data_IF_467578589739
#
_entry.id   IF_467578589739
#
_cell.length_a   1.000
_cell.length_b   1.000
_cell.length_c   1.000
_cell.angle_alpha   90.00
_cell.angle_beta   90.00
_cell.angle_gamma   90.00
#
_symmetry.space_group_name_H-M   'P 1'
#
loop_
_entity.id
_entity.type
_entity.pdbx_description
1 polymer ?
#
# COMPACT_ATOMS: atom_id res chain seq x y z
N UNK A 1 14.19 -8.98 -9.07
CA UNK A 1 14.72 -7.99 -8.30
C UNK A 1 14.81 -8.32 -6.96
N UNK A 2 16.16 -8.21 -5.86
CA UNK A 2 15.91 -8.36 -4.96
C UNK A 2 14.96 -7.56 -3.62
N UNK A 3 14.94 -8.27 -2.73
CA UNK A 3 14.04 -7.40 -1.48
C UNK A 3 14.50 -6.09 -1.00
N UNK A 4 15.64 -6.25 -1.25
CA UNK A 4 16.77 -4.90 -0.50
C UNK A 4 16.02 -3.65 -1.98
N UNK A 5 15.84 -4.14 -3.02
CA UNK A 5 15.28 -2.85 -4.10
C UNK A 5 13.83 -2.38 -3.50
N UNK A 6 13.11 -3.47 -3.36
CA UNK A 6 11.71 -3.16 -2.58
C UNK A 6 12.00 -2.65 -1.23
N UNK A 7 12.81 -2.58 -0.10
CA UNK A 7 12.80 -1.95 0.83
C UNK A 7 13.28 -0.68 0.84
N UNK A 8 14.00 -0.42 -0.23
CA UNK A 8 14.57 1.01 -0.88
C UNK A 8 13.90 1.50 -1.23
N UNK A 9 12.83 1.23 -2.23
CA UNK A 9 11.58 1.90 -2.73
C UNK A 9 10.60 2.14 -1.75
N UNK A 10 10.24 1.40 -0.69
CA UNK A 10 9.42 1.76 0.18
C UNK A 10 9.64 3.10 1.51
N UNK A 11 11.06 2.90 1.47
CA UNK A 11 11.87 4.20 2.09
C UNK A 11 11.43 5.25 1.19
N UNK A 12 12.03 5.44 0.19
CA UNK A 12 11.92 6.40 -0.48
C UNK A 12 10.71 6.88 -1.25
N UNK A 13 9.66 6.40 -1.27
CA UNK A 13 7.75 6.58 -0.84
C UNK A 13 8.05 7.06 -0.10
N UNK A 14 7.83 6.65 1.06
CA UNK A 14 7.37 7.27 2.67
C UNK A 14 8.32 8.35 2.78
N UNK A 15 9.22 8.41 2.50
CA UNK A 15 10.26 9.69 2.42
C UNK A 15 9.42 11.12 1.81
N UNK A 16 8.64 10.94 0.40
CA UNK A 16 7.68 12.02 -0.16
C UNK A 16 6.21 11.92 0.12
N UNK A 17 6.33 11.64 1.74
CA UNK A 17 4.70 12.10 2.28
C UNK A 17 5.20 12.97 3.57
N UNK A 18 4.33 13.71 4.12
CA UNK A 18 4.03 14.43 5.26
C UNK A 18 3.65 12.64 6.45
N UNK A 19 4.59 12.18 7.27
CA UNK A 19 4.44 11.37 8.20
C UNK A 19 3.01 11.68 8.73
N UNK A 20 1.98 12.38 9.39
CA UNK A 20 0.41 13.01 9.51
C UNK A 20 -0.11 12.69 8.50
N UNK A 21 0.39 12.67 7.16
CA UNK A 21 -0.57 12.50 5.74
C UNK A 21 -0.49 10.65 5.03
N UNK A 22 0.64 9.96 5.22
CA UNK A 22 0.91 8.86 4.77
C UNK A 22 2.09 8.29 5.87
N UNK A 23 1.96 7.41 6.39
CA UNK A 23 3.41 6.49 7.11
C UNK A 23 3.49 4.70 6.59
N UNK A 24 4.62 4.90 5.56
CA UNK A 24 4.36 3.37 5.19
C UNK A 24 5.55 2.65 6.09
N UNK A 25 5.39 1.52 6.61
CA UNK A 25 5.33 0.66 7.27
C UNK A 25 5.84 -0.96 6.93
N UNK A 26 6.79 -1.55 6.86
CA UNK A 26 6.98 -3.34 6.55
C UNK A 26 7.85 -3.96 7.80
N UNK A 27 7.91 -5.31 7.55
CA UNK A 27 8.14 -6.13 8.38
C UNK A 27 8.53 -7.30 7.31
N UNK A 28 9.91 -7.59 7.86
CA UNK A 28 10.48 -8.32 6.80
C UNK A 28 10.33 -9.84 7.73
N UNK A 29 10.09 -11.53 6.65
CA UNK A 29 10.20 -12.50 7.31
C UNK A 29 11.35 -12.99 6.50
N UNK A 30 11.80 -14.01 6.65
CA UNK A 30 12.70 -14.89 6.13
C UNK A 30 13.71 -14.15 4.87
N UNK A 31 13.60 -13.19 5.13
CA UNK A 31 14.54 -12.06 4.09
C UNK A 31 13.47 -11.26 2.73
N UNK A 32 12.19 -11.76 3.10
CA UNK A 32 11.17 -11.16 2.27
C UNK A 32 10.24 -10.59 2.71
N UNK A 33 9.51 -9.29 2.13
CA UNK A 33 8.65 -8.11 2.73
C UNK A 33 7.53 -8.79 2.68
N UNK A 34 6.95 -9.45 3.26
CA UNK A 34 5.34 -9.88 4.24
C UNK A 34 4.07 -9.11 4.40
N UNK A 35 4.79 -8.17 5.44
CA UNK A 35 3.54 -7.09 5.40
C UNK A 35 3.65 -5.49 5.67
N UNK A 36 2.90 -5.23 5.13
CA UNK A 36 3.03 -3.94 4.65
C UNK A 36 2.01 -2.97 5.19
N UNK A 37 2.06 -1.92 6.26
CA UNK A 37 1.17 -1.32 7.11
C UNK A 37 1.16 0.44 5.85
N UNK A 38 -0.01 0.93 5.82
CA UNK A 38 0.02 2.10 5.39
C UNK A 38 -1.14 2.74 5.96
N UNK A 39 -0.44 3.51 7.11
CA UNK A 39 -1.28 4.63 8.05
C UNK A 39 -1.30 6.04 7.64
N UNK A 40 -2.70 6.34 7.43
CA UNK A 40 -3.11 8.03 7.74
C UNK A 40 -4.18 7.88 8.11
N UNK A 41 -4.90 9.25 9.36
CA UNK A 41 -5.96 9.32 10.20
C UNK A 41 -6.74 10.00 9.43
N UNK A 42 -6.05 11.05 8.05
CA UNK A 42 -6.39 12.14 7.72
C UNK A 42 -7.46 11.29 6.50
N UNK A 43 -6.90 10.65 5.89
CA UNK A 43 -7.13 9.93 4.77
C UNK A 43 -8.04 8.18 4.61
N UNK A 44 -7.19 7.57 5.56
CA UNK A 44 -7.56 6.57 5.53
C UNK A 44 -8.74 5.96 6.51
N UNK A 45 -10.02 6.06 5.84
CA UNK A 45 -11.50 6.17 6.80
C UNK A 45 -12.20 4.62 6.26
N UNK A 46 -12.42 3.80 6.82
CA UNK A 46 -13.17 2.51 6.67
C UNK A 46 -14.45 3.01 8.13
N UNK A 47 -15.24 3.43 6.59
CA UNK A 47 -16.53 3.47 7.85
C UNK A 47 -17.43 1.99 7.60
N UNK A 48 -17.18 1.30 6.52
CA UNK A 48 -18.08 0.29 6.39
C UNK A 48 -17.53 -1.05 5.53
N UNK A 49 -18.15 -2.32 6.08
CA UNK A 49 -17.48 -3.51 5.01
C UNK A 49 -17.56 -3.00 3.78
N UNK A 50 -17.74 -2.30 3.03
CA UNK A 50 -17.96 -2.35 1.62
C UNK A 50 -16.99 -1.16 1.19
N UNK A 51 -16.50 -0.60 2.07
CA UNK A 51 -15.02 0.10 1.79
C UNK A 51 -14.15 -0.95 2.09
N UNK A 52 -14.29 -1.81 3.33
CA UNK A 52 -12.78 -2.73 2.84
C UNK A 52 -13.07 -3.82 1.76
N UNK A 53 -14.07 -4.21 1.41
CA UNK A 53 -14.22 -5.23 0.40
C UNK A 53 -13.33 -5.06 -0.78
N UNK A 54 -14.22 -3.48 -0.81
CA UNK A 54 -13.30 -2.86 -2.11
C UNK A 54 -12.12 -2.31 -2.28
N UNK A 55 -11.27 -1.75 -0.91
CA UNK A 55 -9.91 -2.33 -0.85
C UNK A 55 -9.37 -3.40 -1.28
N UNK A 56 -9.64 -4.47 -0.76
CA UNK A 56 -9.48 -5.54 -0.90
C UNK A 56 -9.49 -5.99 -2.46
N UNK A 57 -10.59 -5.82 -3.16
CA UNK A 57 -10.68 -6.12 -4.33
C UNK A 57 -9.87 -5.32 -5.23
N UNK A 58 -9.62 -4.19 -5.32
CA UNK A 58 -8.31 -3.14 -5.86
C UNK A 58 -6.86 -4.09 -5.39
N UNK A 59 -6.53 -4.29 -4.40
CA UNK A 59 -5.27 -5.20 -4.11
C UNK A 59 -5.00 -5.88 -4.85
N UNK A 60 -6.06 -6.84 -4.92
CA UNK A 60 -6.43 -8.32 -5.12
C UNK A 60 -5.91 -8.27 -6.70
N UNK A 61 -6.61 -7.46 -7.79
CA UNK A 61 -6.75 -7.15 -9.18
C UNK A 61 -4.84 -6.67 -8.87
N UNK A 62 -4.68 -5.26 -8.47
CA UNK A 62 -3.04 -4.82 -9.03
C UNK A 62 -2.31 -5.53 -8.19
N UNK A 63 -2.69 -6.22 -7.57
CA UNK A 63 -1.21 -7.67 -7.29
C UNK A 63 -1.33 -8.82 -8.58
N UNK A 64 -2.14 -9.00 -8.74
CA UNK A 64 -2.65 -10.35 -9.64
C UNK A 64 -2.41 -11.14 -8.44
N UNK A 65 -2.64 -11.18 -7.34
CA UNK A 65 -3.37 -11.74 -6.14
C UNK A 65 -2.21 -12.08 -5.14
N UNK A 66 -0.86 -11.94 -5.72
CA UNK A 66 0.66 -11.62 -4.87
C UNK A 66 0.39 -10.83 -3.26
N UNK A 67 -0.80 -10.42 -3.55
CA UNK A 67 -0.89 -9.24 -2.00
C UNK A 67 -2.58 -9.34 -2.07
N UNK A 68 -3.10 -8.89 -0.59
CA UNK A 68 -4.34 -8.91 0.13
C UNK A 68 -4.35 -8.21 0.98
N UNK A 69 -5.74 -7.90 1.24
CA UNK A 69 -6.15 -7.40 2.89
C UNK A 69 -6.17 -7.79 3.70
N UNK A 70 -5.03 -7.79 4.92
CA UNK A 70 -4.64 -8.41 5.74
C UNK A 70 -6.08 -7.84 7.06
N UNK A 71 -5.65 -6.68 7.12
CA UNK A 71 -6.74 -5.97 8.18
C UNK A 71 -6.75 -4.40 7.19
N UNK A 72 -7.93 -3.89 7.94
CA UNK A 72 -8.55 -2.60 7.41
C UNK A 72 -9.59 -1.56 9.01
N UNK A 73 -8.50 -1.03 8.99
CA UNK A 73 -9.71 0.29 9.81
C UNK A 73 -9.56 1.60 9.74
N UNK A 74 -9.97 2.06 10.49
CA UNK A 74 -9.58 3.93 10.28
C UNK A 74 -8.21 4.36 10.95
N UNK A 75 -7.59 4.73 9.68
CA UNK A 75 -6.45 5.03 10.10
C UNK A 75 -5.55 4.29 9.64
N UNK A 76 -5.82 2.69 8.86
CA UNK A 76 -4.79 1.79 9.12
C UNK A 76 -5.34 0.70 7.87
N UNK A 77 -4.45 0.36 6.67
CA UNK A 77 -4.69 -0.50 5.84
C UNK A 77 -3.07 -1.56 6.20
N UNK A 78 -3.58 -2.44 6.59
CA UNK A 78 -2.66 -4.15 6.85
C UNK A 78 -2.63 -5.17 5.06
N UNK A 79 -1.62 -5.05 4.48
CA UNK A 79 -1.46 -5.58 3.73
C UNK A 79 -0.47 -7.11 3.61
N UNK A 80 -0.86 -8.37 3.06
CA UNK A 80 -0.16 -9.15 3.15
C UNK A 80 0.50 -9.85 1.84
N UNK A 81 1.83 -9.74 1.63
CA UNK A 81 2.53 -9.97 0.83
C UNK A 81 3.17 -11.55 0.76
N UNK A 82 2.57 -12.51 -0.68
CA UNK A 82 2.82 -13.75 -0.74
C UNK A 82 4.04 -13.93 -1.69
N UNK A 83 5.40 -13.75 -1.44
CA UNK A 83 6.59 -13.87 -2.17
C UNK A 83 6.70 -15.22 -3.14
N UNK A 84 5.93 -16.38 -2.50
CA UNK A 84 5.74 -17.18 -3.47
C UNK A 84 4.69 -17.42 -4.53
N UNK A 85 3.88 -16.76 -4.51
CA UNK A 85 2.68 -16.35 -5.44
C UNK A 85 3.85 -16.87 -6.84
N UNK A 86 2.82 -17.59 -7.86
CA UNK A 86 3.89 -17.41 -9.28
C UNK A 86 3.84 -16.54 -10.10
N UNK A 87 2.88 -15.24 -9.80
CA UNK A 87 2.85 -14.01 -10.53
C UNK A 87 3.74 -13.26 -9.82
N UNK A 88 4.29 -13.43 -8.26
CA UNK A 88 5.01 -12.27 -7.23
C UNK A 88 5.65 -11.56 -8.39
N UNK A 89 6.01 -10.32 -8.14
CA UNK A 89 6.91 -9.78 -8.84
C UNK A 89 7.25 -7.65 -8.17
N UNK A 90 8.09 -7.83 -7.68
CA UNK A 90 8.63 -6.88 -6.98
C UNK A 90 7.87 -4.92 -7.40
N UNK A 91 7.52 -5.44 -8.75
CA UNK A 91 6.82 -3.86 -9.37
C UNK A 91 5.17 -4.52 -9.08
N UNK A 92 5.03 -5.20 -9.38
CA UNK A 92 3.32 -5.25 -8.74
C UNK A 92 2.64 -5.17 -7.69
N UNK A 93 4.56 -5.27 -6.54
CA UNK A 93 3.65 -4.21 -5.05
C UNK A 93 4.37 -2.83 -4.85
N UNK A 94 4.69 -2.58 -5.80
CA UNK A 94 5.31 -0.91 -6.16
C UNK A 94 3.94 -0.51 -6.56
N UNK A 95 3.62 -0.62 -7.96
CA UNK A 95 2.08 -0.55 -8.21
C UNK A 95 0.57 -0.44 -7.69
N UNK A 96 0.96 -1.40 -6.89
CA UNK A 96 -0.30 -1.76 -5.49
C UNK A 96 -0.21 -0.49 -5.14
N UNK A 97 1.18 -0.02 -4.02
CA UNK A 97 1.13 0.78 -3.31
C UNK A 97 0.43 2.04 -3.75
N UNK A 98 1.17 1.91 -4.98
CA UNK A 98 1.04 3.77 -5.97
C UNK A 98 -0.40 3.73 -6.02
N UNK A 99 -1.44 2.54 -6.87
CA UNK A 99 -2.97 2.61 -7.02
C UNK A 99 -4.00 2.58 -5.22
N UNK A 100 -3.20 2.46 -4.67
CA UNK A 100 -3.65 2.34 -3.09
C UNK A 100 -3.55 4.11 -2.66
N UNK A 101 -2.55 4.80 -3.02
CA UNK A 101 -1.76 6.17 -2.52
C UNK A 101 -3.02 6.46 -3.13
N UNK A 102 -2.99 6.71 -5.15
CA UNK A 102 -3.70 7.28 -5.49
C UNK A 102 -5.74 7.46 -4.80
N UNK A 103 -5.86 6.24 -5.23
CA UNK A 103 -7.07 5.89 -3.98
C UNK A 103 -7.25 6.99 -3.18
N UNK A 104 -6.94 6.93 -2.01
CA UNK A 104 -6.75 7.71 -0.91
C UNK A 104 -6.66 9.04 -1.13
N UNK A 105 -6.07 9.63 -2.46
CA UNK A 105 -6.13 10.40 -2.48
C UNK A 105 -5.03 11.41 -2.15
N UNK A 106 -3.78 10.82 -1.23
CA UNK A 106 -3.01 11.50 -0.73
C UNK A 106 -1.48 12.45 -1.53
N UNK A 107 -1.44 13.31 -1.23
CA UNK A 107 -0.57 14.34 -1.57
C UNK A 107 0.83 13.86 -1.80
N UNK A 108 2.02 14.11 -2.14
CA UNK A 108 3.37 13.96 -1.79
C UNK A 108 3.88 15.51 -1.72
N UNK A 109 5.04 15.42 -1.06
CA UNK A 109 5.29 16.73 -0.04
C UNK A 109 5.43 17.71 -1.56
N UNK A 110 4.61 19.26 -1.52
CA UNK A 110 5.00 20.15 -2.36
C UNK A 110 4.27 19.64 -3.37
N UNK A 111 3.47 18.89 -3.68
CA UNK A 111 2.60 18.84 -4.76
C UNK A 111 0.70 18.45 -4.17
N UNK A 112 0.06 19.51 -4.88
CA UNK A 112 -1.22 19.41 -5.25
C UNK A 112 -1.46 18.18 -5.27
N UNK A 113 -2.98 17.51 -4.59
CA UNK A 113 -3.62 15.96 -4.81
C UNK A 113 -3.40 15.85 -5.86
N UNK A 114 -3.57 14.63 -6.83
CA UNK A 114 -3.77 14.13 -7.73
C UNK A 114 -5.79 13.64 -7.75
N UNK A 115 -6.22 14.80 -8.08
CA UNK A 115 -7.42 14.77 -8.81
C UNK A 115 -7.78 13.09 -9.35
N UNK A 116 -8.21 12.12 -8.79
CA UNK A 116 -8.91 11.28 -9.82
C UNK A 116 -10.20 11.59 -9.86
N UNK A 117 -10.59 11.38 -11.18
CA UNK A 117 -11.74 11.95 -11.69
C UNK A 117 -12.97 10.75 -11.63
N UNK A 118 -13.59 10.82 -10.41
CA UNK A 118 -14.81 9.44 -9.96
C UNK A 118 -15.48 9.45 -10.99
#
# INVERSE_FOLDING_TARGET
MSTKKLIRYLKETNAMFNQEDLEITHQIIEDEVRILKLKSNKYIRISDKKERASYARLIGICSNGCMFLKDAKDGLIELSINPYHPKYKTSLVKDTIESVIIVLSIAKKGQKPQKVKR
#
